data_IF_401728032611
#
_entry.id   IF_401728032611
#
_cell.length_a   1.000
_cell.length_b   1.000
_cell.length_c   1.000
_cell.angle_alpha   90.00
_cell.angle_beta   90.00
_cell.angle_gamma   90.00
#
_symmetry.space_group_name_H-M   'P 1'
#
loop_
_entity.id
_entity.type
_entity.pdbx_description
1 polymer ?
#
# COMPACT_ATOMS: atom_id res chain seq x y z
N UNK A 1 -4.81 22.55 13.68
CA UNK A 1 -3.25 22.46 13.09
C UNK A 1 -3.28 22.88 12.05
N UNK A 2 -2.69 24.04 12.59
CA UNK A 2 -1.94 25.23 11.46
C UNK A 2 -1.03 24.15 10.05
N UNK A 3 -1.54 24.52 8.66
CA UNK A 3 -0.75 24.24 7.93
C UNK A 3 0.37 24.35 8.02
N UNK A 4 1.45 24.07 7.76
CA UNK A 4 2.80 24.10 7.72
C UNK A 4 3.01 24.93 6.07
N UNK A 5 3.59 26.08 5.77
CA UNK A 5 4.28 26.59 4.59
C UNK A 5 4.26 25.51 3.11
N UNK A 6 4.66 24.35 3.50
CA UNK A 6 5.27 23.62 2.01
C UNK A 6 4.05 22.78 1.65
N UNK A 7 2.59 22.81 2.58
CA UNK A 7 1.51 22.22 2.16
C UNK A 7 0.52 23.08 1.51
N UNK A 8 0.94 24.69 1.70
CA UNK A 8 0.47 25.79 0.77
C UNK A 8 0.91 25.90 -0.54
N UNK A 9 1.94 25.77 -0.69
CA UNK A 9 2.72 26.69 -1.91
C UNK A 9 2.38 25.24 -3.06
N UNK A 10 2.13 24.47 -3.04
CA UNK A 10 1.18 23.82 -4.12
C UNK A 10 -0.21 24.22 -4.25
N UNK A 11 -0.65 25.10 -3.36
CA UNK A 11 -1.66 25.56 -3.37
C UNK A 11 -2.66 27.40 -3.62
N UNK A 12 -1.82 27.46 -4.58
CA UNK A 12 -2.24 28.91 -5.04
C UNK A 12 -2.59 28.82 -5.95
N UNK A 13 -4.28 29.32 -5.30
CA UNK A 13 -5.70 29.42 -6.49
C UNK A 13 -6.66 28.42 -6.54
N UNK A 14 -6.65 27.33 -5.56
CA UNK A 14 -7.64 26.96 -5.16
C UNK A 14 -8.79 26.10 -5.89
N UNK A 15 -8.32 25.25 -6.64
CA UNK A 15 -8.77 24.43 -7.57
C UNK A 15 -8.09 22.78 -8.00
N UNK A 16 -8.57 22.02 -7.26
CA UNK A 16 -7.58 20.73 -7.30
C UNK A 16 -8.49 19.63 -8.39
N UNK A 17 -7.27 19.21 -9.29
CA UNK A 17 -7.67 18.22 -10.67
C UNK A 17 -7.15 16.97 -10.21
N UNK A 18 -7.55 16.03 -9.77
CA UNK A 18 -7.59 14.81 -10.09
C UNK A 18 -6.65 14.22 -10.46
N UNK A 19 -6.64 12.81 -10.30
CA UNK A 19 -5.88 11.62 -10.52
C UNK A 19 -5.57 11.53 -11.50
N UNK A 20 -4.40 11.56 -12.27
CA UNK A 20 -4.32 11.06 -14.05
C UNK A 20 -4.46 9.26 -14.00
N UNK A 21 -5.18 9.26 -15.10
CA UNK A 21 -5.76 8.19 -15.27
C UNK A 21 -4.15 7.25 -15.91
N UNK A 22 -3.41 7.44 -16.84
CA UNK A 22 -2.36 7.22 -17.43
C UNK A 22 -0.71 7.71 -16.57
N UNK A 23 -0.74 8.06 -15.63
CA UNK A 23 0.62 8.72 -14.68
C UNK A 23 0.39 8.06 -13.40
N UNK A 24 1.00 7.33 -12.98
CA UNK A 24 1.17 6.95 -11.25
C UNK A 24 1.71 8.31 -10.88
N UNK A 25 2.71 8.48 -11.24
CA UNK A 25 3.59 9.92 -10.86
C UNK A 25 2.96 11.71 -10.75
N UNK A 26 1.73 11.69 -11.37
CA UNK A 26 1.33 13.03 -11.03
C UNK A 26 0.19 12.45 -10.53
N UNK A 27 -0.59 13.68 -9.40
CA UNK A 27 -1.46 14.00 -8.78
C UNK A 27 -2.66 15.24 -9.40
N UNK A 28 -1.91 15.26 -10.70
CA UNK A 28 -2.57 16.63 -11.36
C UNK A 28 -2.59 17.71 -10.86
N UNK A 29 -2.54 18.53 -11.67
CA UNK A 29 -2.46 20.33 -11.74
C UNK A 29 -3.09 20.89 -12.76
N UNK A 30 -3.85 21.75 -12.57
CA UNK A 30 -4.06 22.80 -13.75
C UNK A 30 -4.02 24.27 -13.38
N UNK A 31 -3.97 25.24 -13.91
CA UNK A 31 -3.21 26.89 -13.60
C UNK A 31 -4.63 27.21 -13.58
N UNK A 32 -4.42 28.16 -12.15
CA UNK A 32 -5.45 29.21 -12.12
C UNK A 32 -5.29 30.59 -13.64
N UNK A 33 -4.64 29.95 -13.96
CA UNK A 33 -4.41 31.32 -15.03
C UNK A 33 -4.88 30.84 -16.66
N UNK A 34 -6.13 30.14 -16.79
CA UNK A 34 -6.86 30.44 -18.26
C UNK A 34 -8.67 30.91 -18.02
N UNK A 35 -8.92 31.54 -18.78
CA UNK A 35 -10.28 31.90 -18.80
C UNK A 35 -11.18 31.35 -18.59
N UNK A 36 -12.78 31.60 -17.99
CA UNK A 36 -13.52 30.89 -18.20
C UNK A 36 -14.01 30.19 -19.79
N UNK A 37 -14.12 29.14 -19.38
CA UNK A 37 -14.17 28.68 -21.11
C UNK A 37 -15.83 28.70 -21.82
N UNK A 38 -16.34 29.32 -20.60
CA UNK A 38 -17.89 30.27 -21.37
C UNK A 38 -17.77 31.55 -22.28
N UNK A 39 -16.31 32.19 -21.76
CA UNK A 39 -15.55 33.51 -22.34
C UNK A 39 -14.39 33.05 -23.31
N UNK A 40 -13.98 31.78 -23.53
CA UNK A 40 -13.07 30.92 -24.93
C UNK A 40 -13.57 30.85 -25.85
N UNK A 41 -15.20 30.59 -25.87
CA UNK A 41 -15.37 30.13 -26.70
C UNK A 41 -16.03 31.42 -28.12
N UNK A 42 -16.00 32.71 -27.45
CA UNK A 42 -16.17 33.64 -27.87
C UNK A 42 -15.06 34.01 -29.27
N UNK A 43 -13.72 33.77 -29.07
CA UNK A 43 -12.40 33.57 -30.01
C UNK A 43 -11.79 32.72 -30.38
N UNK A 44 -12.35 31.81 -31.33
CA UNK A 44 -11.20 31.52 -32.72
C UNK A 44 -12.07 30.55 -33.41
N UNK A 45 -12.59 31.48 -34.54
CA UNK A 45 -12.03 30.53 -35.75
C UNK A 45 -10.71 30.11 -35.92
N UNK A 46 -10.36 28.97 -35.28
CA UNK A 46 -9.01 27.82 -35.67
C UNK A 46 -8.62 27.38 -34.31
N UNK A 47 -8.26 25.94 -34.14
CA UNK A 47 -7.46 25.15 -33.57
C UNK A 47 -8.29 25.17 -32.42
N UNK A 48 -8.63 24.03 -31.83
CA UNK A 48 -8.44 23.74 -30.10
C UNK A 48 -7.49 23.41 -29.72
N UNK A 49 -7.42 24.54 -28.39
CA UNK A 49 -6.18 24.53 -26.94
C UNK A 49 -6.18 23.17 -26.24
N UNK A 50 -5.63 21.84 -26.68
CA UNK A 50 -5.56 21.09 -25.99
C UNK A 50 -4.96 21.69 -24.41
N UNK A 51 -5.89 21.37 -23.68
CA UNK A 51 -5.55 22.08 -21.89
C UNK A 51 -4.50 20.80 -21.64
N UNK A 52 -3.29 20.52 -21.46
CA UNK A 52 -2.80 19.23 -21.00
C UNK A 52 -1.80 19.97 -19.42
N UNK A 53 -1.91 18.67 -18.99
CA UNK A 53 -1.04 19.04 -17.38
C UNK A 53 0.12 19.19 -17.50
N UNK A 54 0.86 20.24 -16.46
CA UNK A 54 2.14 20.08 -16.92
C UNK A 54 3.23 19.45 -16.41
N UNK A 55 2.89 18.22 -15.53
CA UNK A 55 3.39 17.14 -15.17
C UNK A 55 3.40 16.10 -15.89
N UNK A 56 2.44 15.72 -16.43
CA UNK A 56 2.63 14.48 -17.51
C UNK A 56 2.05 14.65 -18.66
N UNK A 57 1.72 15.64 -19.03
CA UNK A 57 1.23 16.12 -20.50
C UNK A 57 -0.29 15.38 -20.83
N UNK A 58 -0.71 14.63 -20.20
CA UNK A 58 -1.67 14.04 -20.62
C UNK A 58 -3.50 15.14 -20.55
N UNK A 59 -3.92 14.46 -21.34
CA UNK A 59 -5.12 15.74 -21.97
C UNK A 59 -5.79 15.88 -20.56
N UNK A 60 -6.50 16.87 -19.98
CA UNK A 60 -7.24 17.36 -18.93
C UNK A 60 -8.73 16.19 -18.60
N UNK A 61 -8.98 16.13 -19.55
CA UNK A 61 -10.41 15.16 -19.77
C UNK A 61 -9.88 13.50 -19.24
N UNK A 62 -8.12 13.31 -19.06
CA UNK A 62 -7.92 12.07 -18.83
C UNK A 62 -7.88 12.03 -17.01
N UNK A 63 -8.47 13.15 -16.45
CA UNK A 63 -8.16 13.37 -15.05
C UNK A 63 -9.40 13.07 -14.39
N UNK A 64 -9.46 12.09 -13.03
CA UNK A 64 -10.91 11.90 -12.37
C UNK A 64 -10.84 12.88 -11.32
N UNK A 65 -12.12 13.95 -11.56
CA UNK A 65 -12.44 14.80 -10.71
C UNK A 65 -12.48 13.64 -8.89
N UNK A 66 -11.28 14.41 -8.40
CA UNK A 66 -11.09 13.62 -6.72
C UNK A 66 -11.61 14.91 -5.78
N UNK A 67 -11.83 16.02 -6.20
CA UNK A 67 -12.01 17.15 -5.09
C UNK A 67 -13.13 17.14 -4.04
N UNK A 68 -14.17 16.17 -4.69
CA UNK A 68 -14.77 15.74 -3.06
C UNK A 68 -14.45 14.89 -2.17
N UNK A 69 -13.89 13.63 -3.03
CA UNK A 69 -12.66 12.89 -2.27
C UNK A 69 -11.63 13.06 -1.12
N UNK A 70 -11.32 14.06 -1.85
CA UNK A 70 -10.24 14.83 -1.18
C UNK A 70 -10.38 15.78 0.18
N UNK A 71 -11.79 16.31 -0.26
CA UNK A 71 -11.87 17.14 0.92
C UNK A 71 -12.57 16.48 2.00
N UNK A 72 -13.02 15.11 1.52
CA UNK A 72 -13.58 14.14 2.90
C UNK A 72 -11.68 13.33 3.20
N UNK A 73 -11.54 13.32 2.60
CA UNK A 73 -9.51 12.41 3.13
C UNK A 73 -9.11 13.85 4.22
N UNK A 74 -8.66 14.36 3.67
CA UNK A 74 -8.57 15.87 4.39
C UNK A 74 -8.79 15.92 6.03
N UNK A 75 -10.27 16.27 5.82
CA UNK A 75 -10.82 16.45 7.12
C UNK A 75 -10.82 14.98 7.99
N UNK A 76 -10.43 13.99 7.67
CA UNK A 76 -10.63 12.63 7.89
C UNK A 76 -8.52 12.63 8.51
N UNK A 77 -7.91 13.12 8.33
CA UNK A 77 -6.26 13.17 8.34
C UNK A 77 -5.70 12.16 7.69
N UNK A 78 -6.29 11.92 6.27
CA UNK A 78 -5.98 10.57 5.22
C UNK A 78 -4.69 11.38 4.56
N UNK A 79 -3.75 10.88 4.23
CA UNK A 79 -2.50 11.15 3.77
C UNK A 79 -2.72 11.36 2.01
N UNK A 80 -2.29 12.08 1.83
CA UNK A 80 -2.80 12.49 -0.41
C UNK A 80 -2.54 11.30 -0.94
N UNK A 81 -1.05 10.51 -0.69
CA UNK A 81 -1.06 9.38 -1.47
C UNK A 81 -2.43 8.50 -1.26
N UNK A 82 -3.18 8.58 -0.22
CA UNK A 82 -4.75 7.45 0.13
C UNK A 82 -5.78 8.10 -1.13
N UNK A 83 -5.76 8.82 -1.76
CA UNK A 83 -6.53 8.80 -3.38
C UNK A 83 -6.13 7.76 -3.78
N UNK A 84 -5.13 7.54 -4.09
CA UNK A 84 -4.55 6.27 -5.20
C UNK A 84 -4.84 4.76 -4.22
N UNK A 85 -5.35 4.83 -3.47
CA UNK A 85 -5.48 3.24 -2.57
C UNK A 85 -6.36 3.19 -2.81
N UNK A 86 -7.07 1.68 -3.23
CA UNK A 86 -7.92 0.89 -3.08
C UNK A 86 -8.63 0.80 -1.88
N UNK A 87 -9.81 0.49 -1.75
CA UNK A 87 -10.49 0.38 -0.90
C UNK A 87 -10.11 -1.06 0.36
N UNK A 88 -9.58 -1.49 -0.27
CA UNK A 88 -8.41 -3.33 1.25
C UNK A 88 -7.44 -1.67 1.65
N UNK A 89 -6.62 -1.31 0.82
CA UNK A 89 -5.90 -0.67 1.02
C UNK A 89 -5.70 0.96 1.85
N UNK A 90 -6.99 1.52 2.34
CA UNK A 90 -7.64 2.37 3.03
C UNK A 90 -8.18 1.91 4.06
N UNK A 91 -8.35 0.74 4.25
CA UNK A 91 -8.91 -0.18 5.22
C UNK A 91 -7.88 -0.96 6.00
N UNK A 92 -7.17 -1.15 5.66
CA UNK A 92 -5.80 -1.16 6.55
C UNK A 92 -4.74 -0.55 7.15
N UNK A 93 -4.84 0.81 6.00
CA UNK A 93 -4.48 1.75 6.94
C UNK A 93 -5.20 2.52 7.72
N UNK A 94 -6.22 2.77 7.63
CA UNK A 94 -7.16 3.12 8.72
C UNK A 94 -7.09 2.29 10.56
N UNK A 95 -7.45 0.71 10.17
CA UNK A 95 -7.27 -0.65 11.13
C UNK A 95 -6.31 -0.18 11.71
N UNK A 96 -4.95 -0.46 11.23
CA UNK A 96 -3.58 0.06 11.86
C UNK A 96 -3.33 1.27 12.08
N UNK A 97 -4.24 2.36 12.19
CA UNK A 97 -3.67 3.96 12.67
C UNK A 97 -2.87 4.43 12.17
N UNK A 98 -2.64 4.26 10.86
CA UNK A 98 -2.00 5.04 9.73
C UNK A 98 -0.46 4.23 9.50
N UNK A 99 0.19 2.96 10.70
CA UNK A 99 1.19 2.71 10.44
C UNK A 99 1.44 1.42 9.11
N UNK A 100 0.60 1.17 8.75
CA UNK A 100 -0.10 0.61 7.15
C UNK A 100 0.50 2.00 6.44
N UNK A 101 1.67 1.82 5.31
CA UNK A 101 1.43 2.52 4.62
C UNK A 101 1.30 1.74 3.24
N UNK A 102 0.36 1.81 2.34
CA UNK A 102 0.53 0.88 0.90
C UNK A 102 1.82 1.71 0.12
N UNK A 103 2.75 1.20 -0.78
CA UNK A 103 3.71 1.51 -1.38
C UNK A 103 2.84 1.77 -2.27
N UNK A 104 3.36 2.86 -3.06
CA UNK A 104 3.22 3.19 -4.18
C UNK A 104 3.13 1.72 -5.67
N UNK A 105 2.76 1.26 -5.89
CA UNK A 105 2.10 0.22 -6.97
C UNK A 105 3.31 0.93 -8.07
N UNK A 106 4.40 0.43 -8.02
CA UNK A 106 5.14 -0.36 -8.80
C UNK A 106 4.68 -1.16 -9.75
N UNK A 107 4.72 -1.14 -11.04
CA UNK A 107 3.80 -2.23 -11.46
C UNK A 107 4.18 -3.43 -11.28
N UNK A 108 5.80 -3.40 -10.58
CA UNK A 108 5.87 -4.97 -10.25
C UNK A 108 5.66 -5.66 -9.19
N UNK A 109 4.26 -5.27 -8.25
CA UNK A 109 4.19 -5.56 -7.13
C UNK A 109 2.67 -6.19 -6.98
N UNK A 110 1.86 -6.67 -8.04
CA UNK A 110 0.82 -7.40 -8.10
C UNK A 110 1.20 -8.50 -9.06
N UNK A 111 1.85 -9.40 -9.01
CA UNK A 111 1.58 -10.67 -9.33
C UNK A 111 0.01 -10.85 -9.55
N UNK A 112 -0.31 -10.46 -10.56
CA UNK A 112 -1.75 -11.11 -10.82
C UNK A 112 -1.58 -12.88 -10.81
N UNK A 113 -3.05 -12.92 -10.12
CA UNK A 113 -2.41 -14.64 -10.38
C UNK A 113 -2.42 -15.47 -11.58
N UNK A 114 -1.28 -16.11 -11.80
CA UNK A 114 -0.82 -16.51 -13.63
C UNK A 114 -0.56 -17.97 -12.62
N UNK A 115 -1.67 -18.49 -13.19
CA UNK A 115 -1.39 -20.46 -13.20
C UNK A 115 0.12 -20.84 -12.13
N UNK A 116 -0.10 -20.77 -11.17
CA UNK A 116 0.44 -21.37 -9.96
C UNK A 116 0.68 -21.81 -8.72
N UNK A 117 0.66 -23.04 -8.38
CA UNK A 117 0.06 -23.89 -7.06
C UNK A 117 1.19 -23.09 -5.69
N UNK A 118 1.53 -21.60 -6.20
CA UNK A 118 2.17 -20.80 -4.96
C UNK A 118 1.51 -21.19 -4.17
N UNK A 119 2.04 -21.71 -2.59
CA UNK A 119 1.29 -20.88 -1.81
C UNK A 119 2.13 -20.29 -0.46
N UNK A 120 1.05 -19.08 -0.18
CA UNK A 120 1.57 -17.80 1.01
C UNK A 120 1.57 -18.51 2.22
N UNK A 121 2.46 -19.22 3.04
CA UNK A 121 2.52 -19.18 4.41
C UNK A 121 2.97 -18.06 5.26
N UNK A 122 1.17 -17.31 5.88
CA UNK A 122 0.84 -16.04 6.76
C UNK A 122 1.19 -16.60 8.33
N UNK A 123 1.98 -15.78 8.29
CA UNK A 123 2.33 -15.83 10.61
C UNK A 123 2.24 -14.81 10.97
N UNK A 124 1.30 -14.21 11.89
CA UNK A 124 1.22 -13.33 12.71
C UNK A 124 1.75 -13.50 14.08
N UNK A 125 2.67 -12.92 14.85
CA UNK A 125 4.07 -13.01 15.44
C UNK A 125 4.41 -11.52 16.42
N UNK A 126 4.49 -11.76 17.84
CA UNK A 126 4.63 -10.95 18.41
C UNK A 126 5.93 -10.74 19.35
N UNK A 127 6.75 -9.39 19.78
CA UNK A 127 7.80 -9.37 20.58
C UNK A 127 7.91 -10.48 21.62
N UNK A 128 6.91 -10.67 22.00
CA UNK A 128 7.03 -12.06 23.37
C UNK A 128 6.71 -13.32 23.31
N UNK A 129 6.84 -13.44 21.57
CA UNK A 129 6.62 -14.87 21.32
C UNK A 129 8.13 -15.12 20.26
N UNK A 130 8.85 -14.22 20.52
CA UNK A 130 10.20 -14.56 19.33
C UNK A 130 11.26 -15.87 19.77
N UNK A 131 10.74 -16.47 20.61
CA UNK A 131 11.67 -18.08 21.06
C UNK A 131 11.11 -18.84 19.98
N UNK A 132 9.61 -18.67 19.66
CA UNK A 132 9.06 -19.63 18.51
C UNK A 132 9.86 -19.68 16.99
N UNK A 133 10.29 -18.15 16.94
CA UNK A 133 10.71 -18.01 15.40
C UNK A 133 11.66 -18.91 14.88
N UNK A 134 12.49 -19.85 15.83
CA UNK A 134 13.40 -20.51 14.97
C UNK A 134 12.66 -21.82 14.16
N UNK A 135 11.77 -21.85 15.46
CA UNK A 135 11.06 -23.18 15.00
C UNK A 135 9.90 -22.82 14.07
N UNK A 136 9.12 -21.82 13.77
CA UNK A 136 8.01 -21.30 12.86
C UNK A 136 9.16 -21.77 11.71
N UNK A 137 10.07 -21.10 11.56
CA UNK A 137 11.38 -21.03 10.08
C UNK A 137 11.66 -22.77 9.86
N UNK A 138 11.80 -23.44 10.52
CA UNK A 138 12.12 -24.86 10.53
C UNK A 138 10.94 -25.29 9.74
N UNK A 139 9.95 -25.32 10.44
CA UNK A 139 8.90 -25.80 10.27
C UNK A 139 7.91 -25.74 8.62
N UNK A 140 8.14 -24.24 8.30
CA UNK A 140 8.07 -23.90 6.96
C UNK A 140 9.43 -24.12 6.32
N UNK A 141 10.43 -24.40 6.22
CA UNK A 141 11.64 -24.79 5.33
C UNK A 141 11.39 -26.07 5.14
N UNK A 142 11.23 -26.84 5.72
CA UNK A 142 10.69 -28.78 5.63
C UNK A 142 9.58 -28.95 4.51
N UNK A 143 8.59 -27.79 4.82
CA UNK A 143 7.49 -28.18 3.91
C UNK A 143 7.74 -28.97 2.17
N UNK A 144 7.47 -29.78 1.76
CA UNK A 144 7.72 -30.19 0.56
C UNK A 144 7.24 -29.82 -0.16
N UNK A 145 6.28 -28.58 0.06
CA UNK A 145 5.30 -28.24 -1.17
C UNK A 145 6.39 -27.08 -2.13
N UNK A 146 6.59 -26.61 -2.98
CA UNK A 146 6.92 -25.71 -3.83
C UNK A 146 6.20 -25.21 -4.93
N UNK A 147 6.39 -24.22 -5.51
CA UNK A 147 6.57 -22.49 -4.80
C UNK A 147 6.32 -22.64 -3.73
N UNK A 148 6.73 -21.53 -2.70
CA UNK A 148 5.94 -21.29 -1.44
C UNK A 148 7.01 -19.65 -1.02
N UNK A 149 6.64 -19.02 -0.09
CA UNK A 149 6.55 -17.83 0.66
C UNK A 149 6.44 -17.87 1.96
N UNK A 150 6.92 -17.32 2.26
CA UNK A 150 6.35 -17.26 4.19
C UNK A 150 6.06 -15.26 4.24
N UNK A 151 5.09 -14.82 5.09
CA UNK A 151 4.93 -13.93 5.18
C UNK A 151 4.66 -13.46 6.73
N UNK A 152 5.51 -12.85 7.21
CA UNK A 152 5.53 -12.98 8.79
C UNK A 152 4.95 -11.37 9.48
N UNK A 153 4.20 -11.01 9.87
CA UNK A 153 3.96 -10.19 10.42
C UNK A 153 4.11 -10.34 12.03
N UNK A 154 5.02 -9.10 12.42
CA UNK A 154 5.61 -9.01 13.85
C UNK A 154 5.50 -7.42 14.19
N UNK A 155 4.81 -7.88 15.66
CA UNK A 155 4.07 -6.43 16.32
C UNK A 155 5.32 -5.85 17.57
N UNK A 156 5.86 -5.38 17.40
CA UNK A 156 6.82 -5.50 18.79
C UNK A 156 7.13 -4.10 19.39
N UNK A 157 7.02 -3.58 20.81
CA UNK A 157 7.18 -1.83 21.38
C UNK A 157 9.04 -1.75 21.19
N UNK A 158 9.63 -2.77 20.94
CA UNK A 158 11.02 -2.30 21.17
C UNK A 158 11.52 -2.76 19.69
N UNK A 159 12.45 -3.08 19.59
CA UNK A 159 13.48 -3.49 18.09
C UNK A 159 12.87 -4.64 17.40
N UNK A 160 12.86 -4.57 16.27
CA UNK A 160 12.45 -5.89 15.13
C UNK A 160 12.80 -7.41 15.53
N UNK A 161 12.43 -8.29 15.12
CA UNK A 161 13.46 -9.41 15.58
C UNK A 161 14.47 -9.80 14.31
N UNK A 162 15.84 -9.69 14.67
CA UNK A 162 17.23 -9.76 14.11
C UNK A 162 16.66 -11.20 13.89
N UNK A 163 16.31 -12.46 14.08
CA UNK A 163 16.09 -13.50 13.50
C UNK A 163 15.70 -13.10 12.37
N UNK A 164 14.30 -12.89 12.30
CA UNK A 164 13.74 -12.40 11.01
C UNK A 164 14.44 -11.55 9.91
N UNK A 165 14.98 -10.45 10.57
CA UNK A 165 16.06 -9.72 9.58
C UNK A 165 16.70 -10.26 8.70
N UNK A 166 17.62 -11.17 9.82
CA UNK A 166 18.53 -11.98 8.95
C UNK A 166 18.39 -12.93 8.03
N UNK A 167 16.94 -13.77 8.37
CA UNK A 167 16.20 -14.42 7.63
C UNK A 167 15.67 -13.88 6.45
N UNK A 168 14.75 -12.61 6.57
CA UNK A 168 14.90 -12.15 5.09
C UNK A 168 15.61 -11.25 4.50
N UNK A 169 16.84 -11.08 4.55
CA UNK A 169 18.30 -11.28 3.83
C UNK A 169 18.62 -12.34 3.33
N UNK A 170 18.60 -13.18 3.95
CA UNK A 170 19.37 -14.61 3.62
C UNK A 170 17.70 -15.38 2.36
N UNK A 171 17.06 -15.15 2.34
CA UNK A 171 16.29 -16.18 1.52
C UNK A 171 15.20 -14.96 0.59
N UNK A 172 14.52 -14.24 -0.17
CA UNK A 172 14.12 -13.38 -0.77
C UNK A 172 12.57 -13.83 -0.65
N UNK A 173 11.96 -15.19 -0.49
CA UNK A 173 10.80 -15.61 -0.28
C UNK A 173 10.01 -15.58 1.35
N UNK A 174 11.12 -14.47 1.82
CA UNK A 174 10.89 -14.66 3.56
C UNK A 174 10.67 -13.37 3.34
N UNK A 175 9.43 -12.34 3.36
CA UNK A 175 8.60 -11.26 3.65
C UNK A 175 8.46 -10.60 5.03
N UNK A 176 9.09 -10.12 5.57
CA UNK A 176 9.03 -9.88 6.92
C UNK A 176 8.62 -8.58 6.87
N UNK A 177 7.72 -8.30 7.51
CA UNK A 177 7.28 -6.86 8.18
C UNK A 177 6.99 -7.09 9.92
N UNK A 178 7.51 -5.44 10.41
CA UNK A 178 7.48 -5.29 11.79
C UNK A 178 7.05 -4.08 11.75
N UNK A 179 6.20 -3.61 12.87
CA UNK A 179 5.42 -2.75 13.51
C UNK A 179 5.33 -2.22 14.52
N UNK A 180 6.21 -1.11 14.62
CA UNK A 180 6.63 -0.34 16.07
C UNK A 180 5.13 -0.10 16.63
N UNK A 181 4.60 -0.97 17.64
CA UNK A 181 2.69 -0.87 17.89
C UNK A 181 2.77 -2.05 19.32
N UNK A 182 2.19 -1.48 20.41
CA UNK A 182 1.79 -2.52 21.49
C UNK A 182 1.59 -4.39 20.98
N UNK A 183 1.54 -5.43 21.40
CA UNK A 183 1.58 -5.96 21.21
C UNK A 183 -0.26 -6.71 20.89
N UNK A 184 -0.41 -6.32 22.04
CA UNK A 184 -2.00 -6.27 21.83
C UNK A 184 -3.02 -5.25 21.11
N UNK A 185 -2.67 -4.33 20.64
CA UNK A 185 -2.90 -3.25 19.96
C UNK A 185 -3.98 -3.62 18.76
N UNK A 186 -3.17 -4.52 17.93
CA UNK A 186 -3.25 -5.55 16.75
C UNK A 186 -4.11 -6.39 16.43
N UNK A 187 -5.10 -6.99 16.70
CA UNK A 187 -5.89 -8.44 16.57
C UNK A 187 -5.05 -9.08 15.76
N UNK A 188 -5.28 -10.55 16.07
CA UNK A 188 -4.42 -11.33 15.02
C UNK A 188 -5.41 -11.14 13.71
N UNK A 189 -6.44 -10.88 13.46
CA UNK A 189 -7.41 -10.58 12.43
C UNK A 189 -6.42 -9.64 11.34
N UNK A 190 -6.03 -8.50 12.44
CA UNK A 190 -5.46 -7.23 11.52
C UNK A 190 -4.28 -7.84 10.73
N UNK A 191 -3.34 -8.50 12.27
CA UNK A 191 -2.34 -9.27 11.34
C UNK A 191 -2.33 -10.24 9.80
N UNK A 192 -3.40 -10.78 10.30
CA UNK A 192 -3.76 -11.58 9.02
C UNK A 192 -3.78 -10.84 7.46
N UNK A 193 -4.97 -9.84 8.19
CA UNK A 193 -4.97 -9.05 6.57
C UNK A 193 -3.95 -8.48 6.45
N UNK A 194 -3.00 -8.01 6.65
CA UNK A 194 -1.75 -7.36 6.18
C UNK A 194 -1.00 -8.86 5.65
N UNK A 195 -0.87 -9.75 6.33
CA UNK A 195 -0.09 -10.35 5.68
C UNK A 195 -1.00 -10.93 4.31
N UNK A 196 -1.95 -11.36 3.87
CA UNK A 196 -2.65 -11.68 2.92
C UNK A 196 -2.77 -10.49 1.73
N UNK A 197 -2.67 -8.89 1.78
CA UNK A 197 -2.21 -8.15 1.53
C UNK A 197 -1.20 -8.29 0.69
N UNK A 198 0.27 -8.49 1.74
CA UNK A 198 1.40 -8.97 0.87
C UNK A 198 2.06 -10.18 0.40
N UNK A 199 1.24 -11.17 0.51
CA UNK A 199 1.05 -12.55 0.09
C UNK A 199 0.56 -12.07 -1.61
N UNK A 200 2.05 -13.34 -2.09
CA UNK A 200 1.37 -13.34 -3.69
C UNK A 200 1.14 -14.41 -4.30
N UNK A 201 1.27 -15.16 -3.51
CA UNK A 201 0.75 -16.62 -4.48
C UNK A 201 -0.99 -16.72 -4.43
N UNK A 202 -1.34 -17.80 -4.69
CA UNK A 202 -2.78 -17.64 -4.84
C UNK A 202 -3.55 -18.74 -3.70
N UNK A 203 -3.11 -19.53 -3.14
CA UNK A 203 -3.36 -19.95 -1.93
C UNK A 203 -2.71 -19.62 -0.43
N UNK A 204 -3.47 -19.48 0.17
CA UNK A 204 -3.00 -18.76 1.74
C UNK A 204 -2.94 -19.92 2.79
N UNK A 205 -1.95 -20.50 3.33
CA UNK A 205 -2.04 -21.06 4.52
C UNK A 205 -1.38 -20.66 6.10
N UNK A 206 -1.81 -20.49 6.86
CA UNK A 206 -2.05 -19.80 8.13
C UNK A 206 -1.07 -21.22 9.05
N UNK A 207 0.04 -20.54 9.42
CA UNK A 207 1.07 -21.05 10.27
C UNK A 207 0.63 -19.84 11.77
N UNK A 208 0.66 -20.48 12.83
CA UNK A 208 0.44 -20.48 14.19
C UNK A 208 2.29 -20.30 14.54
N UNK A 209 3.15 -19.17 14.83
CA UNK A 209 4.38 -19.28 15.62
C UNK A 209 4.48 -20.90 16.65
N UNK A 210 3.68 -21.15 17.36
CA UNK A 210 4.19 -21.99 18.65
C UNK A 210 3.65 -23.28 18.21
N UNK A 211 3.17 -23.54 16.84
CA UNK A 211 2.49 -24.73 16.36
C UNK A 211 3.38 -25.63 15.82
N UNK A 212 3.48 -26.99 15.70
CA UNK A 212 4.17 -27.80 14.95
C UNK A 212 3.57 -28.30 13.56
N UNK A 213 4.47 -28.19 12.07
CA UNK A 213 3.71 -28.32 11.07
C UNK A 213 4.40 -29.44 10.25
N UNK A 214 4.25 -30.66 10.11
CA UNK A 214 5.23 -31.57 9.61
C UNK A 214 5.71 -31.06 8.10
N UNK A 215 6.74 -32.08 7.27
CA UNK A 215 6.76 -31.49 6.32
C UNK A 215 5.79 -31.88 5.20
N UNK A 216 4.94 -32.62 5.27
CA UNK A 216 3.67 -32.87 4.06
C UNK A 216 2.18 -32.15 4.26
N UNK A 217 2.56 -31.13 5.47
CA UNK A 217 1.13 -29.96 5.82
C UNK A 217 0.87 -29.45 4.61
N UNK A 218 2.05 -28.80 4.33
CA UNK A 218 1.39 -27.96 2.30
C UNK A 218 1.94 -29.39 1.46
#
# INVERSE_FOLDING_TARGET
VSFGPDMLEHCIGGRLRGLCQHCYHCNGWTNPSLPDLAAAAAQTEQGFVEVCCKTCGCPEETHEDVTAKFAAYVNRGVPLAGLRWSPIEFDLWRDTDGFFKPAPLSDAGRRRAGEGDMVSVICPTTASRRCFHPFLFLCWKIQTHDPKELVVIDTCEDEPSEFWLKKSEEDARIIYRHYRVPERNWSIGLKRNLACYLASGDVIAHFDDDDLYGPGHL
#
